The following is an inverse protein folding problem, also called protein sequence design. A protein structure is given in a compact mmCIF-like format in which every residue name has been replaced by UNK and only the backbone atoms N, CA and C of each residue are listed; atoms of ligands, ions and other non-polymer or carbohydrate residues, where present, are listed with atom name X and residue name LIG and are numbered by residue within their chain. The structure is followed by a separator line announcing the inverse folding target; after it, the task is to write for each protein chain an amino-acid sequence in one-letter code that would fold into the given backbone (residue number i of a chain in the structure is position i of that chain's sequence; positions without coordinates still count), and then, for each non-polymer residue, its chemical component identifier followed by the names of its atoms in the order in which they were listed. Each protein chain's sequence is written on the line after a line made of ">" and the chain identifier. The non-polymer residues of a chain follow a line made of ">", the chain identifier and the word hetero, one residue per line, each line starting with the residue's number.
data_IF_359760037464
#
_entry.id   IF_359760037464
#
_cell.length_a   1.000
_cell.length_b   1.000
_cell.length_c   1.000
_cell.angle_alpha   90.00
_cell.angle_beta   90.00
_cell.angle_gamma   90.00
#
_symmetry.space_group_name_H-M   'P 1'
#
loop_
_entity.id
_entity.type
_entity.pdbx_description
1 polymer ?
#
# COMPACT_ATOMS: atom_id res chain seq x y z
N UNK A 1 -4.23 14.46 22.02
CA UNK A 1 -3.07 15.68 22.17
C UNK A 1 -1.62 15.03 21.33
N UNK A 2 -1.57 13.52 21.28
CA UNK A 2 -0.22 13.29 20.62
C UNK A 2 0.16 13.09 19.18
N UNK A 3 -0.88 13.56 18.35
CA UNK A 3 -1.18 13.84 17.02
C UNK A 3 -1.04 15.31 16.65
N UNK A 4 -1.53 16.04 17.19
CA UNK A 4 -1.52 17.27 17.09
C UNK A 4 -0.23 18.04 17.76
N UNK A 5 1.03 17.52 18.68
CA UNK A 5 2.35 17.77 18.91
C UNK A 5 2.84 16.98 17.96
N UNK A 6 2.82 16.17 17.39
CA UNK A 6 3.94 15.37 16.13
C UNK A 6 3.77 16.10 14.44
N UNK A 7 2.58 16.86 14.69
CA UNK A 7 2.23 17.38 13.63
C UNK A 7 3.31 18.54 13.56
N UNK A 8 3.78 18.97 14.60
CA UNK A 8 4.66 20.25 14.24
C UNK A 8 5.96 20.13 13.96
N UNK A 9 6.21 18.76 14.21
CA UNK A 9 7.56 18.38 13.64
C UNK A 9 7.80 17.59 12.12
N UNK A 10 6.71 16.95 11.98
CA UNK A 10 5.91 16.41 10.70
C UNK A 10 4.83 16.39 10.43
N UNK A 11 4.37 16.57 9.12
CA UNK A 11 3.31 16.99 8.18
C UNK A 11 2.77 15.86 7.71
N UNK A 12 3.58 15.28 7.16
CA UNK A 12 3.16 13.91 6.63
C UNK A 12 3.09 12.93 7.33
N UNK A 13 1.71 12.13 6.53
CA UNK A 13 1.41 10.03 7.00
C UNK A 13 1.49 9.65 6.20
N UNK A 14 1.88 8.33 6.61
CA UNK A 14 2.04 6.81 6.17
C UNK A 14 0.84 6.29 6.37
N UNK A 15 -0.12 5.55 4.79
CA UNK A 15 -0.88 4.74 4.76
C UNK A 15 -0.06 3.09 4.11
N UNK A 16 -0.65 2.20 4.22
CA UNK A 16 -0.41 1.32 3.39
C UNK A 16 -1.85 0.54 3.01
N UNK A 17 -1.23 -0.06 1.45
CA UNK A 17 -2.18 -0.49 0.61
C UNK A 17 -1.81 -1.82 0.17
N UNK A 18 -2.55 -3.22 0.39
CA UNK A 18 -2.21 -4.63 -0.26
C UNK A 18 -3.53 -5.02 -0.98
N UNK A 19 -3.83 -6.26 -0.30
CA UNK A 19 -5.30 -7.02 -0.83
C UNK A 19 -5.10 -8.24 -0.14
N UNK A 20 -6.66 -9.05 0.09
CA UNK A 20 -6.46 -10.36 0.90
C UNK A 20 -6.76 -10.79 -0.79
N UNK A 21 -5.68 -11.61 -1.03
CA UNK A 21 -5.89 -12.38 -2.38
C UNK A 21 -5.14 -14.08 -2.29
N UNK A 22 -5.26 -14.61 -2.85
CA UNK A 22 -4.25 -15.92 -3.20
C UNK A 22 -3.01 -15.47 -3.85
N UNK A 23 -2.01 -16.37 -2.92
CA UNK A 23 -0.79 -16.12 -3.20
C UNK A 23 -0.02 -17.74 -3.37
N UNK A 24 -0.59 -18.36 -3.95
CA UNK A 24 -0.27 -20.18 -4.31
C UNK A 24 -0.04 -20.88 -2.87
N UNK A 25 0.29 -21.79 -3.17
CA UNK A 25 0.41 -22.77 -1.68
C UNK A 25 1.38 -22.35 -0.62
N UNK A 26 2.08 -21.88 -1.05
CA UNK A 26 3.56 -21.02 0.00
C UNK A 26 3.26 -19.86 0.53
N UNK A 27 2.39 -19.08 -0.40
CA UNK A 27 2.15 -17.54 0.32
C UNK A 27 1.05 -17.83 1.09
N UNK A 28 0.86 -16.65 1.86
CA UNK A 28 0.39 -16.08 2.96
C UNK A 28 -1.11 -15.45 2.45
N UNK A 29 -2.28 -15.09 2.37
CA UNK A 29 -3.40 -14.60 1.65
C UNK A 29 -3.58 -13.35 1.38
N UNK A 30 -2.95 -12.69 2.47
CA UNK A 30 -2.20 -11.32 2.97
C UNK A 30 -1.19 -11.00 2.45
N UNK A 31 -0.59 -11.87 2.09
CA UNK A 31 0.94 -11.48 1.81
C UNK A 31 1.50 -10.03 1.22
N UNK A 32 0.65 -9.50 0.37
CA UNK A 32 0.23 -7.70 -0.24
C UNK A 32 0.31 -6.52 0.87
N UNK A 33 -0.59 -7.38 1.48
CA UNK A 33 -0.82 -6.29 3.19
C UNK A 33 0.25 -6.15 3.76
N UNK A 34 0.69 -7.50 4.23
CA UNK A 34 1.63 -7.84 5.25
C UNK A 34 3.22 -7.05 4.71
N UNK A 35 3.27 -7.27 3.26
CA UNK A 35 4.84 -6.65 2.50
C UNK A 35 4.51 -4.90 3.31
N UNK A 36 3.81 -4.73 2.22
CA UNK A 36 3.36 -3.05 2.49
C UNK A 36 3.27 -2.23 4.03
N UNK A 37 2.72 -3.30 5.07
CA UNK A 37 2.42 -2.87 6.43
C UNK A 37 3.37 -2.96 7.11
N UNK A 38 4.77 -3.70 6.72
CA UNK A 38 5.98 -4.20 7.19
C UNK A 38 7.24 -3.27 6.64
N UNK A 39 6.76 -2.42 5.42
CA UNK A 39 7.97 -1.56 4.67
C UNK A 39 7.32 -0.47 4.95
N UNK A 40 6.47 0.15 5.16
CA UNK A 40 5.21 1.40 5.57
C UNK A 40 5.56 1.75 6.90
N UNK A 41 5.71 0.42 8.24
CA UNK A 41 6.17 0.63 9.11
C UNK A 41 7.66 0.86 9.63
N UNK A 42 8.39 0.75 8.84
CA UNK A 42 9.74 0.99 8.78
C UNK A 42 9.81 1.91 8.53
N UNK A 43 9.51 2.79 7.10
CA UNK A 43 9.63 4.12 6.37
C UNK A 43 9.31 4.60 7.59
N UNK A 44 8.25 4.81 8.35
CA UNK A 44 7.55 5.51 9.54
C UNK A 44 8.25 5.91 10.28
N UNK A 45 8.91 5.00 11.03
CA UNK A 45 9.56 4.63 12.48
C UNK A 45 11.12 5.65 11.66
N UNK A 46 11.29 5.37 10.85
CA UNK A 46 12.63 6.00 10.29
C UNK A 46 13.03 7.86 10.13
N UNK A 47 11.45 8.48 9.57
CA UNK A 47 11.11 9.46 8.86
C UNK A 47 10.60 10.18 9.72
N UNK A 48 10.48 9.59 11.12
CA UNK A 48 9.50 10.30 12.32
C UNK A 48 8.14 10.46 11.69
N UNK A 49 7.45 9.94 10.78
CA UNK A 49 6.39 9.87 10.19
C UNK A 49 4.59 9.42 11.24
N UNK A 50 3.42 9.29 11.06
CA UNK A 50 3.13 8.75 11.45
C UNK A 50 2.11 7.48 10.27
N UNK A 51 1.90 6.54 10.64
CA UNK A 51 1.21 5.46 10.13
C UNK A 51 0.20 5.34 10.16
N UNK A 52 -0.34 5.38 9.30
CA UNK A 52 -2.60 5.14 9.52
C UNK A 52 -2.63 3.43 9.66
N UNK A 53 -3.34 3.15 9.62
CA UNK A 53 -4.10 1.76 9.75
C UNK A 53 -4.17 1.96 8.35
N UNK A 54 -3.80 0.03 7.68
CA UNK A 54 -3.42 -0.65 6.53
C UNK A 54 -4.94 -0.78 5.43
N UNK A 55 -5.23 -0.34 4.25
CA UNK A 55 -6.44 -1.07 3.50
C UNK A 55 -5.81 -2.26 3.15
N UNK A 56 -6.02 -3.32 3.71
CA UNK A 56 -6.14 -4.89 3.05
C UNK A 56 -7.23 -5.30 2.08
N UNK A 57 -8.65 -4.55 2.20
CA UNK A 57 -9.57 -4.86 0.91
C UNK A 57 -9.57 -4.58 -0.69
N UNK A 58 -9.15 -4.77 -1.24
CA UNK A 58 -8.78 -3.90 -2.39
C UNK A 58 -9.40 -4.78 -3.81
N UNK A 59 -9.15 -3.86 -5.03
CA UNK A 59 -9.72 -5.00 -6.17
C UNK A 59 -8.51 -5.84 -6.26
N UNK A 60 -9.43 -7.09 -6.28
CA UNK A 60 -8.73 -8.34 -6.62
C UNK A 60 -9.57 -9.66 -7.04
N UNK A 61 -10.10 -9.51 -7.62
CA UNK A 61 -11.77 -9.98 -8.44
C UNK A 61 -11.32 -11.10 -9.51
N UNK A 62 -9.93 -10.62 -9.95
CA UNK A 62 -9.30 -11.32 -11.39
C UNK A 62 -8.91 -12.68 -10.32
N UNK A 63 -8.58 -13.03 -9.20
CA UNK A 63 -8.47 -14.13 -7.94
C UNK A 63 -9.77 -13.94 -7.03
N UNK A 64 -10.82 -13.90 -7.22
CA UNK A 64 -12.12 -14.45 -6.81
C UNK A 64 -12.53 -15.91 -6.52
N UNK A 65 -11.75 -16.68 -7.84
CA UNK A 65 -11.77 -17.91 -8.17
C UNK A 65 -11.38 -19.42 -6.87
N UNK A 66 -10.21 -18.04 -6.20
CA UNK A 66 -9.31 -18.82 -5.15
C UNK A 66 -10.35 -18.76 -3.91
N UNK A 67 -10.38 -19.51 -3.05
CA UNK A 67 -10.96 -19.44 -1.34
C UNK A 67 -10.48 -18.26 -0.63
N UNK A 68 -11.48 -17.98 0.11
CA UNK A 68 -10.13 -16.61 1.21
C UNK A 68 -10.08 -15.46 0.25
N UNK A 69 -9.90 -15.35 -0.47
CA UNK A 69 -9.76 -13.98 -1.47
C UNK A 69 -10.95 -13.05 -1.23
N UNK A 70 -10.89 -12.17 -0.85
CA UNK A 70 -11.70 -10.94 -0.60
C UNK A 70 -11.43 -9.66 -1.94
N UNK A 71 -12.39 -8.93 -2.63
CA UNK A 71 -12.27 -8.02 -3.31
C UNK A 71 -13.35 -6.93 -3.10
N UNK A 72 -13.08 -5.95 -3.21
CA UNK A 72 -14.10 -4.80 -3.32
C UNK A 72 -13.88 -4.11 -5.04
N UNK A 73 -14.84 -3.75 -5.68
CA UNK A 73 -14.37 -2.85 -6.71
C UNK A 73 -13.72 -1.59 -6.85
N UNK A 74 -12.95 -1.44 -8.07
CA UNK A 74 -12.30 -0.54 -8.24
C UNK A 74 -12.78 0.85 -7.90
N UNK A 75 -14.33 1.01 -8.01
CA UNK A 75 -14.82 2.10 -7.88
C UNK A 75 -14.72 2.76 -6.33
N UNK A 76 -15.27 0.84 -5.43
CA UNK A 76 -15.63 1.38 -4.32
C UNK A 76 -14.15 1.64 -3.47
N UNK A 77 -13.03 0.98 -3.71
CA UNK A 77 -11.77 1.02 -3.26
C UNK A 77 -11.26 3.18 -3.41
N UNK A 78 -11.33 3.37 -4.78
CA UNK A 78 -11.19 5.15 -4.88
C UNK A 78 -11.55 5.68 -4.18
N UNK A 79 -13.33 5.58 -4.04
CA UNK A 79 -14.36 6.06 -2.98
C UNK A 79 -13.49 6.23 -1.49
N UNK A 80 -13.18 5.05 -1.10
CA UNK A 80 -12.62 5.24 0.17
C UNK A 80 -11.54 5.46 0.17
N UNK A 81 -10.42 5.51 -0.24
CA UNK A 81 -9.33 6.53 -0.57
C UNK A 81 -9.57 8.47 -0.68
N UNK A 82 -10.43 8.17 -1.25
CA UNK A 82 -11.08 9.56 -1.78
C UNK A 82 -11.18 10.46 0.11
N UNK A 83 -12.02 9.60 1.49
CA UNK A 83 -12.47 10.07 1.92
C UNK A 83 -11.28 9.62 2.92
N UNK A 84 -10.33 8.68 3.34
CA UNK A 84 -9.80 8.67 3.74
C UNK A 84 -8.86 9.64 4.14
N UNK A 85 -7.62 10.03 2.50
CA UNK A 85 -7.47 10.74 2.28
C UNK A 85 -7.95 12.41 2.23
N UNK A 86 -8.91 12.86 2.26
CA UNK A 86 -9.47 13.91 2.69
C UNK A 86 -9.91 14.06 4.46
N UNK A 87 -10.11 12.87 5.09
CA UNK A 87 -10.23 13.02 6.52
C UNK A 87 -8.60 13.39 7.09
N UNK A 88 -8.15 12.67 6.68
CA UNK A 88 -6.36 13.33 7.43
C UNK A 88 -5.83 14.67 6.61
N UNK A 89 -5.82 14.81 5.49
CA UNK A 89 -5.85 16.70 5.32
C UNK A 89 -6.48 17.37 6.15
N UNK A 90 -8.05 17.06 6.35
CA UNK A 90 -8.67 18.04 7.20
C UNK A 90 -8.16 17.72 8.65
N UNK A 91 -7.51 17.15 9.50
CA UNK A 91 -6.88 16.88 10.70
C UNK A 91 -5.32 17.71 10.47
N UNK A 92 -4.88 17.95 9.54
CA UNK A 92 -3.52 19.09 9.89
C UNK A 92 -2.97 18.07 8.85
N UNK A 93 -2.90 17.21 8.75
CA UNK A 93 -1.86 16.82 7.29
C UNK A 93 -1.56 16.85 6.46
N UNK A 94 0.08 17.43 5.57
CA UNK A 94 0.14 17.91 4.46
C UNK A 94 -0.14 17.03 3.28
N UNK A 95 -0.19 15.83 3.28
CA UNK A 95 0.47 14.95 2.57
C UNK A 95 0.35 13.24 3.05
N UNK A 96 -0.24 12.35 2.06
CA UNK A 96 -0.57 10.68 2.48
C UNK A 96 0.43 10.47 1.61
N UNK A 97 1.38 9.72 2.24
CA UNK A 97 2.18 8.29 0.84
C UNK A 97 2.05 7.19 1.34
N UNK A 98 1.25 6.66 0.20
CA UNK A 98 0.66 5.17 0.09
C UNK A 98 1.85 4.48 -0.16
N UNK A 99 2.21 3.80 0.62
CA UNK A 99 3.14 2.23 -0.13
C UNK A 99 2.39 1.19 -0.09
N UNK A 100 2.13 0.96 -1.56
CA UNK A 100 1.52 0.15 -2.14
C UNK A 100 2.49 -1.29 -1.82
N UNK A 101 1.48 -2.60 -1.88
CA UNK A 101 1.36 -3.84 -2.19
C UNK A 101 1.00 -4.84 -3.16
N UNK A 102 0.16 -4.32 -3.80
CA UNK A 102 -0.88 -4.62 -5.06
C UNK A 102 -0.90 -4.33 -6.22
N UNK A 103 -0.72 -4.82 -7.23
CA UNK A 103 -0.66 -4.41 -8.58
C UNK A 103 -2.13 -3.64 -9.23
N UNK A 104 -3.42 -4.73 -8.78
CA UNK A 104 -4.32 -3.76 -9.23
C UNK A 104 -4.98 -2.49 -8.23
N UNK A 105 -4.30 -2.14 -7.80
CA UNK A 105 -4.14 -0.64 -6.91
C UNK A 105 -3.62 0.36 -7.39
N UNK A 106 -2.94 0.31 -8.60
CA UNK A 106 -1.73 1.14 -8.96
C UNK A 106 -2.92 2.34 -9.81
N UNK A 107 -3.56 1.99 -10.54
CA UNK A 107 -4.31 2.70 -11.42
C UNK A 107 -5.35 3.21 -10.97
N UNK A 108 -6.37 2.69 -9.91
CA UNK A 108 -7.37 3.68 -8.93
C UNK A 108 -6.08 4.12 -8.18
N UNK A 109 -5.10 4.29 -7.31
CA UNK A 109 -4.58 5.19 -6.48
C UNK A 109 -4.29 6.29 -7.54
N UNK A 110 -3.79 6.08 -8.73
CA UNK A 110 -3.53 7.31 -9.53
C UNK A 110 -4.48 8.04 -10.09
N UNK A 111 -5.12 7.52 -10.16
CA UNK A 111 -7.43 8.21 -10.50
C UNK A 111 -7.27 9.25 -9.57
N UNK A 112 -7.10 8.46 -8.48
CA UNK A 112 -7.55 9.61 -7.14
C UNK A 112 -6.13 10.84 -6.32
N UNK A 113 -5.19 10.47 -6.78
CA UNK A 113 -3.95 11.14 -7.03
C UNK A 113 -4.61 12.70 -7.75
N UNK A 114 -5.08 12.46 -8.96
CA UNK A 114 -5.32 13.65 -9.48
C UNK A 114 -6.00 14.81 -8.85
N UNK A 115 -7.37 13.69 -8.10
CA UNK A 115 -7.75 14.93 -7.24
C UNK A 115 -7.62 15.64 -6.09
N UNK A 116 -5.84 15.33 -5.72
CA UNK A 116 -5.53 15.75 -4.26
C UNK A 116 -4.19 16.83 -4.51
N UNK A 117 -4.36 16.55 -6.31
CA UNK A 117 -2.76 18.15 -6.07
C UNK A 117 -1.60 17.93 -5.22
N UNK A 118 -0.77 16.79 -5.64
CA UNK A 118 0.06 17.12 -5.15
C UNK A 118 0.52 17.12 -3.50
N UNK A 119 -0.70 16.11 -2.69
CA UNK A 119 -1.20 15.88 -1.57
C UNK A 119 -1.22 14.47 -1.13
N UNK A 120 -1.38 13.71 -2.35
CA UNK A 120 -1.27 12.16 -2.16
C UNK A 120 -0.57 11.66 -2.89
N UNK A 121 0.63 10.98 -2.54
CA UNK A 121 1.84 10.06 -3.35
C UNK A 121 1.65 8.98 -3.23
N UNK A 122 2.15 7.92 -3.87
CA UNK A 122 2.13 6.39 -3.55
C UNK A 122 3.45 6.19 -4.38
N UNK A 123 3.90 4.86 -3.30
CA UNK A 123 5.21 4.12 -4.27
C UNK A 123 5.08 2.54 -4.20
N UNK A 124 4.49 1.81 -5.20
CA UNK A 124 4.86 0.19 -4.73
C UNK A 124 6.20 -0.23 -4.20
N UNK A 125 6.28 -1.07 -3.21
CA UNK A 125 7.50 -1.23 -2.45
C UNK A 125 8.19 -2.01 -3.69
N UNK A 126 8.12 -2.55 -4.50
CA UNK A 126 8.87 -3.15 -5.82
C UNK A 126 9.36 -2.24 -6.70
N UNK A 127 9.32 -1.20 -6.82
CA UNK A 127 9.23 0.08 -8.06
C UNK A 127 10.79 0.76 -7.47
N UNK A 128 11.64 0.13 -5.88
CA UNK A 128 12.86 0.63 -5.85
C UNK A 128 14.08 -0.38 -6.73
N UNK A 129 15.20 0.24 -7.15
CA UNK A 129 16.28 -0.65 -7.94
C UNK A 129 16.42 -1.52 -6.92
N UNK A 130 16.96 -1.14 -5.66
CA UNK A 130 17.74 -1.93 -4.82
C UNK A 130 17.12 -3.01 -4.48
N UNK A 131 15.65 -2.84 -4.33
CA UNK A 131 14.60 -3.78 -4.22
C UNK A 131 14.12 -5.28 -5.18
N UNK A 132 14.73 -4.67 -6.75
CA UNK A 132 14.79 -5.82 -7.62
C UNK A 132 16.47 -6.35 -7.36
N UNK A 133 17.44 -5.32 -7.37
CA UNK A 133 18.79 -5.91 -7.24
C UNK A 133 18.66 -7.08 -6.17
N UNK A 134 18.37 -7.12 -5.00
CA UNK A 134 17.91 -8.12 -4.05
C UNK A 134 17.24 -9.41 -4.37
N UNK A 135 15.91 -9.02 -5.43
CA UNK A 135 14.97 -9.79 -5.35
C UNK A 135 15.87 -11.16 -6.58
N UNK A 136 16.72 -10.33 -7.72
CA UNK A 136 17.66 -10.57 -8.56
C UNK A 136 18.52 -12.09 -8.04
N UNK A 137 19.04 -11.04 -6.85
CA UNK A 137 20.29 -12.06 -6.61
C UNK A 137 19.95 -12.97 -5.86
N UNK A 138 18.66 -13.02 -4.87
CA UNK A 138 18.50 -14.22 -3.98
C UNK A 138 17.59 -15.08 -4.45
N UNK A 139 16.71 -14.46 -5.40
CA UNK A 139 15.83 -15.53 -6.14
C UNK A 139 15.93 -15.84 -7.45
N UNK A 140 16.59 -14.84 -8.43
CA UNK A 140 17.47 -15.03 -9.85
C UNK A 140 16.04 -15.93 -10.77
N UNK A 141 15.75 -16.83 -11.35
CA UNK A 141 14.66 -17.68 -12.12
C UNK A 141 13.19 -17.87 -11.21
N UNK A 142 13.76 -17.64 -10.11
CA UNK A 142 12.66 -17.86 -9.54
C UNK A 142 11.28 -16.93 -9.21
N UNK A 143 12.18 -15.79 -9.22
CA UNK A 143 11.18 -14.35 -9.62
C UNK A 143 9.86 -14.33 -10.68
N UNK A 144 8.75 -13.75 -9.98
CA UNK A 144 7.56 -13.79 -10.90
C UNK A 144 7.19 -12.45 -10.19
N UNK A 145 6.10 -12.23 -11.14
CA UNK A 145 5.08 -11.00 -10.91
C UNK A 145 3.99 -11.11 -9.64
N UNK A 146 3.24 -12.72 -9.30
CA UNK A 146 2.71 -12.92 -8.54
C UNK A 146 2.89 -14.63 -7.59
N UNK A 147 2.55 -14.49 -6.27
CA UNK A 147 3.04 -16.15 -5.80
C UNK A 147 4.31 -16.58 -6.01
N UNK A 148 5.04 -15.71 -5.90
CA UNK A 148 6.69 -16.49 -6.01
C UNK A 148 6.86 -16.29 -4.62
N UNK A 149 8.43 -16.92 -4.63
CA UNK A 149 9.20 -17.16 -3.17
C UNK A 149 9.69 -15.60 -3.13
N UNK A 150 10.22 -14.68 -4.20
CA UNK A 150 10.54 -13.44 -4.40
C UNK A 150 9.40 -11.93 -3.71
N UNK A 151 8.28 -12.74 -3.37
CA UNK A 151 6.84 -11.50 -2.75
C UNK A 151 6.63 -12.00 -1.24
#
# INVERSE_FOLDING_TARGET
>A
MEVRDKLKDNQGIIMATGSTEQHGPIGLIGTDTICSETIASSVAKKANMYLAPSIGFTPAEFNMKFQGTISISAQTFKSLLKEVTSSLLKHGFKYVLIVNGHGANIDPIKDVMIDFNNKLFFKSWWDFPTVNDIRNKEFGDLEGMHATPSE
#
